data_IF_696373750936
#
_entry.id   IF_696373750936
#
_cell.length_a   1.000
_cell.length_b   1.000
_cell.length_c   1.000
_cell.angle_alpha   90.00
_cell.angle_beta   90.00
_cell.angle_gamma   90.00
#
_symmetry.space_group_name_H-M   'P 1'
#
loop_
_entity.id
_entity.type
_entity.pdbx_description
1 polymer ?
#
# COMPACT_ATOMS: atom_id res chain seq x y z
N UNK A 1 35.13 -11.58 6.76
CA UNK A 1 34.71 -10.67 7.80
C UNK A 1 34.32 -9.39 7.92
N UNK A 2 34.09 -8.80 7.03
CA UNK A 2 33.99 -7.28 7.08
C UNK A 2 34.26 -6.48 8.50
N UNK A 3 34.29 -5.19 8.87
CA UNK A 3 33.98 -4.79 10.10
C UNK A 3 32.72 -4.76 10.53
N UNK A 4 31.71 -4.33 9.31
CA UNK A 4 30.10 -4.19 9.89
C UNK A 4 29.92 -5.53 10.09
N UNK A 5 30.10 -6.97 9.48
CA UNK A 5 29.20 -8.04 10.11
C UNK A 5 30.05 -8.40 11.49
N UNK A 6 31.29 -8.14 11.90
CA UNK A 6 31.24 -8.03 13.21
C UNK A 6 31.06 -7.07 14.21
N UNK A 7 30.07 -5.94 13.99
CA UNK A 7 29.48 -5.18 14.71
C UNK A 7 28.16 -5.38 14.63
N UNK A 8 27.68 -5.92 13.66
CA UNK A 8 26.49 -6.38 13.74
C UNK A 8 25.96 -7.50 14.96
N UNK A 9 27.27 -8.72 14.77
CA UNK A 9 27.20 -9.88 15.42
C UNK A 9 27.18 -9.21 17.07
N UNK A 10 28.29 -8.40 17.35
CA UNK A 10 28.19 -7.41 18.56
C UNK A 10 26.98 -6.96 19.12
N UNK A 11 25.95 -6.37 18.36
CA UNK A 11 24.37 -5.99 18.60
C UNK A 11 23.61 -6.90 18.63
N UNK A 12 24.19 -8.02 17.79
CA UNK A 12 22.80 -9.41 18.02
C UNK A 12 23.16 -9.98 19.33
N UNK A 13 24.74 -9.96 20.42
CA UNK A 13 24.58 -10.44 21.24
C UNK A 13 24.74 -9.66 22.53
N UNK A 14 24.51 -8.69 22.28
CA UNK A 14 23.50 -7.68 23.33
C UNK A 14 22.12 -7.53 23.58
N UNK A 15 21.31 -8.21 23.03
CA UNK A 15 19.50 -7.94 22.94
C UNK A 15 19.14 -9.27 22.90
N UNK A 16 19.11 -9.97 24.19
CA UNK A 16 18.47 -10.94 24.92
C UNK A 16 16.77 -10.83 25.16
N UNK A 17 17.42 -9.86 24.94
CA UNK A 17 15.35 -9.11 25.62
C UNK A 17 14.21 -9.21 24.20
N UNK A 18 14.18 -10.43 24.05
CA UNK A 18 12.70 -10.14 22.96
C UNK A 18 11.99 -9.10 23.37
N UNK A 19 11.31 -8.34 22.39
CA UNK A 19 10.20 -7.52 21.96
C UNK A 19 9.01 -8.56 22.55
N UNK A 20 7.93 -7.61 23.54
CA UNK A 20 6.55 -7.67 23.92
C UNK A 20 5.76 -7.47 23.26
N UNK A 21 5.04 -8.39 22.40
CA UNK A 21 3.97 -8.35 21.80
C UNK A 21 2.68 -8.22 22.05
N UNK A 22 2.53 -6.84 23.04
CA UNK A 22 1.50 -6.16 23.90
C UNK A 22 0.93 -5.25 23.18
N UNK A 23 -0.63 -4.86 22.70
CA UNK A 23 -1.47 -4.20 22.07
C UNK A 23 -2.55 -3.68 23.26
N UNK A 24 -2.26 -3.97 24.41
CA UNK A 24 -3.00 -3.46 25.23
C UNK A 24 -3.84 -1.89 25.72
N UNK A 25 -2.50 -1.03 25.19
CA UNK A 25 -2.26 0.10 25.18
C UNK A 25 -3.24 1.04 24.30
N UNK A 26 -3.75 0.38 23.19
CA UNK A 26 -4.71 0.91 22.36
C UNK A 26 -6.02 0.99 23.02
N UNK A 27 -6.39 0.23 23.83
CA UNK A 27 -7.54 0.54 25.08
C UNK A 27 -7.49 0.81 26.17
N UNK A 28 -6.66 1.25 27.08
CA UNK A 28 -5.87 1.35 28.24
C UNK A 28 -5.36 2.81 28.21
N UNK A 29 -4.83 2.91 26.88
CA UNK A 29 -2.96 4.16 26.90
C UNK A 29 -4.23 5.30 26.51
N UNK A 30 -3.53 6.62 26.77
CA UNK A 30 -4.32 8.03 25.95
C UNK A 30 -3.66 7.87 24.74
N UNK A 31 -4.82 7.75 23.51
CA UNK A 31 -4.45 7.98 22.41
C UNK A 31 -4.36 9.45 21.93
N UNK A 32 -3.48 9.85 20.96
CA UNK A 32 -3.18 11.36 20.40
C UNK A 32 -4.61 11.74 19.80
N UNK A 33 -5.12 13.11 20.45
CA UNK A 33 -6.51 13.31 19.41
C UNK A 33 -6.28 13.49 18.20
N UNK A 34 -5.37 13.61 17.01
CA UNK A 34 -5.56 13.84 15.87
C UNK A 34 -5.53 12.63 15.71
N UNK A 35 -5.24 11.02 15.91
CA UNK A 35 -5.47 9.86 15.57
C UNK A 35 -7.17 9.54 14.98
N UNK A 36 -7.50 9.96 16.97
CA UNK A 36 -9.32 9.83 16.89
C UNK A 36 -9.96 11.07 16.00
N UNK A 37 -9.36 11.70 15.59
CA UNK A 37 -10.05 12.68 14.40
C UNK A 37 -9.53 11.79 12.89
N UNK A 38 -9.16 11.12 12.86
CA UNK A 38 -8.30 10.47 11.28
C UNK A 38 -9.28 9.14 11.37
N UNK A 39 -9.03 8.33 12.30
CA UNK A 39 -9.95 7.57 12.41
C UNK A 39 -11.45 7.49 12.20
N UNK A 40 -11.98 8.70 12.94
CA UNK A 40 -13.58 8.83 12.63
C UNK A 40 -13.50 9.54 11.28
N UNK A 41 -12.49 10.38 10.74
CA UNK A 41 -13.03 10.91 9.29
C UNK A 41 -13.06 9.56 8.46
N UNK A 42 -12.26 8.99 8.55
CA UNK A 42 -12.08 7.07 7.92
C UNK A 42 -13.79 6.49 7.58
N UNK A 43 -13.85 6.00 9.02
CA UNK A 43 -15.25 5.93 9.09
C UNK A 43 -16.46 6.70 8.82
N UNK A 44 -16.45 7.91 8.60
CA UNK A 44 -17.40 8.68 7.71
C UNK A 44 -17.51 8.32 6.39
N UNK A 45 -16.04 8.36 5.77
CA UNK A 45 -15.65 8.54 4.36
C UNK A 45 -15.91 6.77 4.37
N UNK A 46 -15.35 5.67 4.60
CA UNK A 46 -15.71 4.51 4.56
C UNK A 46 -17.29 4.24 4.22
N UNK A 47 -18.26 4.67 4.67
CA UNK A 47 -19.83 4.36 4.73
C UNK A 47 -20.25 5.38 3.58
N UNK A 48 -20.16 6.31 3.07
CA UNK A 48 -19.92 7.10 1.90
C UNK A 48 -19.19 6.23 0.69
N UNK A 49 -18.25 5.54 0.60
CA UNK A 49 -17.70 4.87 -0.49
C UNK A 49 -18.67 3.30 -0.61
N UNK A 50 -19.11 2.47 0.67
CA UNK A 50 -20.18 1.66 0.34
C UNK A 50 -21.21 2.17 -0.17
N UNK A 51 -22.37 2.97 0.18
CA UNK A 51 -23.31 3.13 -0.49
C UNK A 51 -22.57 3.49 -2.26
N UNK A 52 -21.99 4.52 -2.54
CA UNK A 52 -21.72 4.58 -4.12
C UNK A 52 -21.08 3.09 -4.67
N UNK A 53 -20.67 2.21 -3.96
CA UNK A 53 -20.17 1.04 -4.25
C UNK A 53 -21.07 0.25 -4.82
N UNK A 54 -22.63 0.11 -4.03
CA UNK A 54 -23.79 -0.21 -4.77
C UNK A 54 -24.10 0.71 -5.85
N UNK A 55 -24.06 1.72 -5.63
CA UNK A 55 -25.11 2.59 -6.76
C UNK A 55 -23.73 2.44 -8.31
N UNK A 56 -23.00 2.75 -8.44
CA UNK A 56 -21.99 2.82 -9.31
C UNK A 56 -21.19 1.62 -9.29
N UNK A 57 -21.25 0.32 -9.83
CA UNK A 57 -20.54 -0.69 -9.52
C UNK A 57 -19.43 -0.86 -10.97
N UNK A 58 -19.97 -0.16 -12.06
CA UNK A 58 -19.28 -0.21 -13.35
C UNK A 58 -17.87 0.67 -12.98
N UNK A 59 -17.89 1.73 -12.61
CA UNK A 59 -16.83 3.09 -11.88
C UNK A 59 -16.34 2.22 -11.03
N UNK A 60 -16.44 1.24 -10.10
CA UNK A 60 -15.84 0.94 -9.49
C UNK A 60 -15.05 -0.41 -9.80
N UNK A 61 -15.44 -1.02 -10.98
CA UNK A 61 -14.70 -1.83 -11.72
C UNK A 61 -13.27 -1.46 -12.43
N UNK A 62 -13.98 -0.34 -13.12
CA UNK A 62 -13.22 0.59 -13.81
C UNK A 62 -11.76 1.14 -12.70
N UNK A 63 -11.89 1.53 -11.62
CA UNK A 63 -10.82 1.96 -10.65
C UNK A 63 -10.51 1.22 -10.23
N UNK A 64 -10.75 -0.36 -9.67
CA UNK A 64 -9.98 -1.37 -9.21
C UNK A 64 -8.85 -1.61 -10.46
N UNK A 65 -9.38 -1.73 -11.89
CA UNK A 65 -8.28 -1.99 -12.76
C UNK A 65 -7.07 -1.44 -12.58
N UNK A 66 -7.24 0.14 -12.64
CA UNK A 66 -6.71 1.14 -12.85
C UNK A 66 -5.44 1.03 -10.92
N UNK A 67 -6.02 1.00 -10.00
CA UNK A 67 -5.59 0.92 -8.41
C UNK A 67 -4.28 -0.43 -8.49
N UNK A 68 -4.73 -1.40 -9.36
CA UNK A 68 -3.93 -2.61 -9.58
C UNK A 68 -3.02 -1.82 -10.18
N UNK A 69 -2.81 -1.90 -11.48
CA UNK A 69 -1.39 -1.22 -12.29
C UNK A 69 -0.84 -0.30 -11.50
N UNK A 70 -1.73 0.93 -10.63
CA UNK A 70 -0.59 1.48 -9.44
C UNK A 70 -0.11 1.35 -8.26
N UNK A 71 -1.15 0.56 -7.96
CA UNK A 71 -0.61 -1.07 -6.56
C UNK A 71 1.16 -1.32 -7.04
N UNK A 72 0.93 -2.28 -8.07
CA UNK A 72 2.16 -2.94 -8.45
C UNK A 72 3.10 -1.64 -9.05
N UNK A 73 3.10 -1.05 -9.38
CA UNK A 73 3.79 -0.03 -9.93
C UNK A 73 4.53 0.52 -8.71
N UNK A 74 3.89 1.30 -7.93
CA UNK A 74 4.19 1.65 -6.62
C UNK A 74 4.78 1.25 -5.35
N UNK A 75 4.37 -0.11 -5.18
CA UNK A 75 5.04 -0.78 -4.35
C UNK A 75 6.57 -1.31 -4.72
N UNK A 76 7.09 -1.63 -5.77
CA UNK A 76 7.96 -2.16 -6.41
C UNK A 76 8.92 -0.34 -6.29
N UNK A 77 8.49 0.10 -7.11
CA UNK A 77 8.65 1.39 -6.90
C UNK A 77 9.93 2.01 -5.25
N UNK A 78 9.03 1.63 -4.13
CA UNK A 78 9.68 2.13 -3.26
C UNK A 78 10.76 1.55 -2.88
N UNK A 79 10.69 0.30 -3.50
CA UNK A 79 11.88 -0.87 -3.26
C UNK A 79 13.28 -0.51 -4.21
N UNK A 80 12.63 0.51 -5.33
CA UNK A 80 13.99 0.86 -6.28
C UNK A 80 13.63 0.19 -7.40
N UNK A 81 12.49 -0.73 -7.62
CA UNK A 81 12.43 -1.78 -8.74
C UNK A 81 11.24 -1.08 -9.64
N UNK A 82 11.92 -1.17 -11.30
CA UNK A 82 11.09 -0.01 -11.53
C UNK A 82 11.16 -1.03 -13.23
N UNK A 83 10.26 -0.81 -13.94
CA UNK A 83 10.37 -0.64 -15.48
C UNK A 83 9.89 0.47 -16.16
N UNK A 84 9.80 1.00 -17.05
CA UNK A 84 8.70 1.07 -17.54
C UNK A 84 7.10 1.13 -18.00
N UNK A 85 6.31 2.23 -18.01
CA UNK A 85 4.75 2.16 -17.47
C UNK A 85 3.69 1.62 -18.62
N UNK A 86 4.61 1.34 -19.69
CA UNK A 86 3.72 0.09 -20.80
C UNK A 86 3.88 -1.07 -20.47
N UNK A 87 5.20 -1.73 -19.80
CA UNK A 87 5.80 -3.04 -19.47
C UNK A 87 4.59 -3.16 -18.09
N UNK A 88 4.91 -2.20 -17.58
CA UNK A 88 3.80 -2.48 -15.93
C UNK A 88 2.60 -3.16 -16.16
N UNK A 89 2.09 -1.68 -17.27
CA UNK A 89 0.55 -1.87 -18.08
C UNK A 89 0.57 -3.65 -18.44
N UNK A 90 1.43 -4.20 -19.28
CA UNK A 90 1.34 -4.95 -20.20
C UNK A 90 1.24 -6.51 -19.32
N UNK A 91 2.36 -6.51 -17.67
CA UNK A 91 2.55 -7.47 -16.83
C UNK A 91 1.23 -7.49 -15.83
N UNK A 92 0.59 -6.47 -16.15
CA UNK A 92 -0.47 -6.11 -14.79
C UNK A 92 -1.80 -6.73 -15.73
N UNK A 93 -1.86 -5.87 -16.66
CA UNK A 93 -3.16 -5.99 -17.45
C UNK A 93 -3.31 -7.55 -18.60
N UNK A 94 -2.27 -7.53 -19.33
CA UNK A 94 -2.34 -8.84 -20.11
C UNK A 94 -1.29 -10.22 -19.44
N UNK A 95 -0.88 -10.34 -18.48
CA UNK A 95 -0.06 -11.16 -17.53
C UNK A 95 1.40 -11.63 -18.45
N UNK A 96 1.91 -10.27 -19.33
CA UNK A 96 2.61 -10.66 -19.85
C UNK A 96 4.08 -11.17 -19.42
N UNK A 97 4.56 -12.73 -19.67
CA UNK A 97 6.06 -12.57 -18.93
C UNK A 97 7.00 -11.65 -18.61
N UNK A 98 7.92 -11.88 -17.68
CA UNK A 98 8.93 -10.74 -17.37
C UNK A 98 10.13 -11.40 -17.89
N UNK A 99 10.63 -9.95 -18.59
CA UNK A 99 12.52 -9.58 -19.73
C UNK A 99 13.34 -10.06 -18.55
N UNK A 100 13.11 -9.44 -17.54
CA UNK A 100 14.30 -9.13 -16.56
C UNK A 100 13.94 -9.62 -15.01
N UNK A 101 14.63 -9.32 -13.85
CA UNK A 101 14.72 -9.56 -12.66
C UNK A 101 13.53 -8.71 -12.17
N UNK A 102 13.82 -7.29 -12.35
CA UNK A 102 12.83 -6.65 -11.80
C UNK A 102 11.45 -6.88 -12.60
N UNK A 103 11.68 -6.98 -13.79
CA UNK A 103 10.40 -7.40 -13.75
C UNK A 103 9.38 -8.42 -13.62
N UNK A 104 10.22 -9.56 -13.06
CA UNK A 104 9.95 -10.76 -12.24
C UNK A 104 9.44 -10.49 -10.70
N UNK A 105 10.02 -9.86 -10.41
CA UNK A 105 9.83 -9.23 -9.06
C UNK A 105 8.48 -8.30 -8.99
N UNK A 106 8.25 -7.45 -9.79
CA UNK A 106 6.81 -6.99 -10.76
C UNK A 106 5.97 -7.95 -10.97
N UNK A 107 5.96 -8.64 -11.16
CA UNK A 107 5.22 -9.82 -11.52
C UNK A 107 4.78 -10.62 -10.44
N UNK A 108 5.74 -11.13 -9.85
CA UNK A 108 5.36 -11.79 -7.96
C UNK A 108 4.70 -11.06 -7.78
N UNK A 109 5.12 -9.20 -7.39
CA UNK A 109 3.75 -8.95 -6.44
C UNK A 109 2.30 -8.64 -6.91
N UNK A 110 2.36 -8.38 -8.33
CA UNK A 110 1.19 -8.42 -9.36
C UNK A 110 0.09 -9.82 -8.91
N UNK A 111 1.07 -10.76 -8.67
CA UNK A 111 0.02 -12.60 -8.40
C UNK A 111 -0.37 -12.37 -6.79
N UNK A 112 0.47 -12.05 -6.03
CA UNK A 112 0.18 -11.75 -4.73
C UNK A 112 -1.01 -10.69 -4.51
N UNK A 113 -0.68 -9.72 -4.70
CA UNK A 113 -2.00 -8.87 -4.94
C UNK A 113 -3.37 -9.23 -5.09
N UNK A 114 -2.99 -9.87 -6.46
CA UNK A 114 -3.85 -10.39 -7.45
C UNK A 114 -5.26 -11.32 -6.22
N UNK A 115 -4.16 -12.28 -5.26
CA UNK A 115 -4.70 -13.21 -4.29
C UNK A 115 -5.41 -12.42 -3.29
N UNK A 116 -4.68 -11.61 -2.89
CA UNK A 116 -5.62 -10.55 -1.93
C UNK A 116 -6.98 -9.91 -2.27
N UNK A 117 -6.41 -9.45 -3.37
CA UNK A 117 -7.86 -8.46 -3.77
C UNK A 117 -9.31 -9.94 -4.12
N UNK A 118 -8.79 -10.45 -4.41
CA UNK A 118 -9.97 -12.40 -4.74
C UNK A 118 -10.62 -12.95 -3.68
N UNK A 119 -9.19 -12.97 -2.59
CA UNK A 119 -9.15 -14.31 -1.95
C UNK A 119 -9.17 -13.43 -0.23
N UNK A 120 -9.39 -12.29 -0.03
CA UNK A 120 -8.70 -11.91 1.62
C UNK A 120 -9.71 -12.80 2.51
N UNK A 121 -10.81 -13.05 2.25
CA UNK A 121 -11.58 -13.64 3.45
C UNK A 121 -10.86 -14.73 4.03
N UNK A 122 -10.62 -15.49 3.04
CA UNK A 122 -10.18 -17.03 3.39
C UNK A 122 -8.59 -17.29 3.99
N UNK A 123 -7.87 -16.19 3.39
CA UNK A 123 -6.24 -15.70 3.68
C UNK A 123 -6.11 -15.46 5.48
N UNK A 124 -6.28 -16.24 6.28
CA UNK A 124 -5.72 -15.96 8.06
C UNK A 124 -4.59 -15.09 7.92
N UNK A 125 -4.76 -14.62 8.95
CA UNK A 125 -3.43 -13.72 9.45
C UNK A 125 -2.63 -14.85 10.28
N UNK A 126 -1.12 -15.65 9.23
CA UNK A 126 -1.05 -16.63 9.83
C UNK A 126 0.54 -16.75 9.51
N UNK A 127 1.35 -17.59 10.36
CA UNK A 127 2.71 -17.74 9.50
C UNK A 127 2.99 -18.16 8.28
N UNK A 128 1.76 -19.45 8.63
CA UNK A 128 1.77 -19.97 7.13
C UNK A 128 0.98 -19.31 5.80
N UNK A 129 0.50 -18.36 5.82
CA UNK A 129 -0.17 -17.90 5.01
C UNK A 129 0.87 -16.30 4.79
N UNK A 130 1.52 -16.09 5.57
CA UNK A 130 2.36 -15.29 5.32
C UNK A 130 3.72 -15.83 4.24
N UNK A 131 4.11 -16.99 4.62
CA UNK A 131 5.18 -17.80 4.07
C UNK A 131 4.19 -18.32 2.36
N UNK A 132 3.22 -18.42 2.30
CA UNK A 132 2.34 -18.78 1.35
C UNK A 132 2.58 -17.73 0.31
N UNK A 133 2.36 -16.41 0.76
CA UNK A 133 2.28 -14.99 0.12
C UNK A 133 3.92 -14.69 -0.31
N UNK A 134 4.52 -14.84 0.49
CA UNK A 134 6.09 -14.48 0.11
C UNK A 134 6.45 -15.71 -0.66
N UNK A 135 6.24 -17.03 -0.89
CA UNK A 135 6.38 -17.46 -1.57
C UNK A 135 5.53 -17.29 -2.97
N UNK A 136 4.49 -16.99 -3.43
CA UNK A 136 4.07 -16.23 -4.54
C UNK A 136 5.10 -15.21 -4.84
N UNK A 137 5.32 -13.99 -3.87
CA UNK A 137 5.62 -12.71 -4.44
C UNK A 137 6.91 -12.98 -5.07
N UNK A 138 7.69 -14.09 -4.64
CA UNK A 138 8.98 -14.47 -5.24
C UNK A 138 9.34 -15.52 -6.27
N UNK A 139 7.77 -16.11 -6.64
CA UNK A 139 7.67 -17.31 -7.36
C UNK A 139 7.83 -17.19 -9.32
N UNK A 140 8.26 -16.01 -9.55
CA UNK A 140 8.59 -15.52 -11.10
C UNK A 140 10.54 -15.19 -10.81
N UNK A 141 11.10 -15.20 -9.59
CA UNK A 141 12.41 -14.56 -9.49
C UNK A 141 13.02 -15.53 -9.51
N UNK A 142 13.87 -15.99 -10.49
CA UNK A 142 14.80 -17.14 -10.83
C UNK A 142 15.53 -17.34 -9.26
N UNK A 143 15.92 -18.44 -8.91
CA UNK A 143 16.52 -18.93 -7.58
C UNK A 143 16.34 -18.30 -6.76
N UNK A 144 15.07 -17.61 -6.19
CA UNK A 144 14.72 -17.03 -5.24
C UNK A 144 14.10 -18.62 -3.98
N UNK A 145 14.39 -18.00 -2.98
CA UNK A 145 13.87 -18.93 -1.54
C UNK A 145 13.09 -18.06 -1.25
N UNK A 146 11.33 -18.16 -1.77
CA UNK A 146 10.74 -17.69 -1.56
C UNK A 146 9.56 -18.28 -0.50
N UNK A 147 9.29 -17.96 0.23
CA UNK A 147 8.37 -19.12 1.49
C UNK A 147 9.10 -19.84 2.34
N UNK A 148 10.30 -18.80 3.21
CA UNK A 148 10.90 -19.45 3.81
C UNK A 148 11.43 -18.00 4.90
N UNK A 149 11.72 -18.11 6.24
CA UNK A 149 12.67 -17.14 6.83
C UNK A 149 13.93 -17.23 6.43
N UNK A 150 14.24 -16.00 7.06
CA UNK A 150 15.53 -15.88 7.20
C UNK A 150 16.42 -16.59 7.68
N UNK A 151 17.75 -17.07 6.64
CA UNK A 151 18.73 -18.12 7.81
C UNK A 151 19.91 -17.31 8.40
N UNK A 152 20.39 -16.18 8.01
CA UNK A 152 21.47 -15.34 8.39
C UNK A 152 20.83 -13.79 9.12
N UNK A 153 21.35 -13.53 9.83
CA UNK A 153 21.51 -11.67 10.14
C UNK A 153 21.27 -11.22 9.18
N UNK A 154 20.20 -10.33 9.47
CA UNK A 154 20.36 -9.15 8.33
C UNK A 154 20.38 -7.64 9.05
N UNK A 155 20.79 -6.43 8.08
CA UNK A 155 20.64 -5.21 8.84
C UNK A 155 20.06 -4.39 8.05
N UNK A 156 19.32 -3.17 8.93
CA UNK A 156 18.83 -2.35 8.00
C UNK A 156 19.73 -0.91 7.94
N UNK A 157 20.08 -0.82 6.69
CA UNK A 157 20.86 0.79 6.60
C UNK A 157 20.76 1.76 6.34
N UNK A 158 20.82 2.85 6.42
CA UNK A 158 20.84 4.46 5.80
C UNK A 158 22.34 4.88 5.31
N UNK A 159 21.86 5.59 4.74
CA UNK A 159 22.72 6.39 3.75
C UNK A 159 22.72 7.82 4.67
N UNK A 160 24.11 8.11 5.31
CA UNK A 160 23.76 9.34 5.88
C UNK A 160 24.25 10.65 5.15
N UNK A 161 24.05 12.18 5.66
CA UNK A 161 24.34 13.07 4.72
C UNK A 161 25.75 13.38 3.62
N UNK A 162 26.17 12.91 4.97
CA UNK A 162 27.87 12.46 4.25
C UNK A 162 28.34 11.41 3.45
N UNK A 163 27.25 10.54 3.20
CA UNK A 163 27.37 9.33 2.06
C UNK A 163 27.78 8.28 2.68
N UNK A 164 27.48 7.74 3.82
CA UNK A 164 28.42 7.04 4.75
C UNK A 164 27.22 5.95 5.16
N UNK A 165 27.49 4.84 4.91
CA UNK A 165 26.02 3.48 5.70
C UNK A 165 26.43 3.65 6.97
N UNK A 166 25.25 3.70 7.64
CA UNK A 166 25.02 3.64 9.32
C UNK A 166 24.21 2.38 9.26
N UNK A 167 23.96 1.39 10.49
CA UNK A 167 23.29 0.85 10.65
C UNK A 167 21.87 1.03 11.35
N UNK A 168 20.68 1.34 10.55
CA UNK A 168 19.91 2.15 11.46
C UNK A 168 19.08 1.21 12.09
N UNK A 169 19.10 -0.06 12.20
CA UNK A 169 18.07 -0.67 12.67
C UNK A 169 18.49 -2.30 12.57
N UNK A 170 19.07 -3.07 13.40
CA UNK A 170 19.14 -4.72 13.74
C UNK A 170 17.55 -5.03 13.75
N UNK A 171 17.27 -5.98 12.94
CA UNK A 171 16.15 -6.49 13.41
C UNK A 171 16.03 -7.73 14.36
N UNK A 172 15.03 -8.64 14.52
CA UNK A 172 15.04 -10.40 15.17
C UNK A 172 16.58 -10.89 14.83
N UNK A 173 17.39 -11.22 15.30
CA UNK A 173 18.12 -12.33 14.84
C UNK A 173 17.17 -13.64 14.02
N UNK A 174 18.19 -14.12 13.13
CA UNK A 174 17.85 -15.15 12.30
C UNK A 174 17.18 -16.71 13.25
N UNK A 175 17.48 -16.71 13.90
CA UNK A 175 17.44 -18.05 15.04
C UNK A 175 16.02 -17.87 15.67
N UNK A 176 15.54 -16.49 16.08
CA UNK A 176 14.39 -15.82 16.86
C UNK A 176 13.06 -15.78 15.78
N UNK A 177 13.61 -15.56 15.04
CA UNK A 177 12.82 -14.99 13.71
C UNK A 177 11.46 -15.91 13.56
N UNK A 178 11.70 -17.55 14.23
CA UNK A 178 10.31 -18.25 13.30
C UNK A 178 9.45 -18.02 14.75
N UNK A 179 10.23 -17.77 16.08
CA UNK A 179 9.46 -17.80 17.36
C UNK A 179 8.81 -16.38 17.43
N UNK A 180 9.43 -15.30 16.94
CA UNK A 180 9.36 -13.98 17.04
C UNK A 180 7.92 -14.01 15.84
N UNK A 181 8.17 -14.49 14.80
CA UNK A 181 6.84 -14.36 14.10
C UNK A 181 5.12 -15.20 14.34
N UNK A 182 5.63 -16.41 15.18
CA UNK A 182 4.81 -17.08 16.04
C UNK A 182 3.57 -16.14 17.33
N UNK A 183 4.58 -15.85 17.83
CA UNK A 183 4.18 -14.46 19.04
C UNK A 183 3.55 -13.78 18.53
N UNK A 184 4.00 -12.98 17.09
CA UNK A 184 3.33 -12.17 16.65
C UNK A 184 1.44 -12.25 16.11
N UNK A 185 1.54 -13.27 15.77
CA UNK A 185 0.41 -14.01 15.13
C UNK A 185 -0.36 -13.96 16.48
N UNK A 186 -0.40 -14.63 17.40
CA UNK A 186 -0.83 -14.60 18.81
C UNK A 186 -1.28 -13.52 19.48
N UNK A 187 -0.48 -12.95 19.33
CA UNK A 187 -0.48 -11.57 19.72
C UNK A 187 -1.70 -10.23 19.04
N UNK A 188 -1.43 -10.78 17.80
CA UNK A 188 -2.62 -10.06 17.01
C UNK A 188 -4.02 -10.95 17.23
N UNK A 189 -3.92 -11.98 16.98
CA UNK A 189 -5.40 -12.99 17.17
C UNK A 189 -6.06 -12.36 18.10
N UNK A 190 -5.76 -12.17 19.53
CA UNK A 190 -5.88 -12.11 21.05
C UNK A 190 -6.41 -10.87 21.01
N UNK A 191 -5.74 -9.32 20.13
CA UNK A 191 -5.72 -8.07 20.19
C UNK A 191 -7.35 -8.02 19.14
N UNK A 192 -7.08 -9.06 17.93
CA UNK A 192 -8.12 -8.60 17.44
C UNK A 192 -9.61 -9.05 18.09
N UNK A 193 -9.79 -10.38 18.26
CA UNK A 193 -10.68 -10.69 19.27
C UNK A 193 -11.48 -9.63 19.98
N UNK A 194 -10.62 -9.07 20.97
CA UNK A 194 -10.77 -7.73 21.52
C UNK A 194 -11.64 -6.86 20.80
N UNK A 195 -13.13 -6.24 21.30
CA UNK A 195 -13.70 -5.09 20.39
C UNK A 195 -13.57 -3.93 21.18
N UNK A 196 -13.10 -3.85 22.30
CA UNK A 196 -12.32 -2.60 22.29
C UNK A 196 -11.29 -2.07 21.89
N UNK A 197 -10.46 -3.18 21.38
CA UNK A 197 -8.97 -2.45 20.41
C UNK A 197 -9.96 -2.33 18.74
N UNK A 198 -9.44 -0.61 18.63
CA UNK A 198 -9.94 -0.41 17.28
C UNK A 198 -8.98 -0.71 16.03
N UNK A 199 -10.03 -1.72 15.08
CA UNK A 199 -8.13 -2.33 14.22
C UNK A 199 -7.98 -1.73 13.16
N UNK A 200 -8.36 -0.28 12.96
CA UNK A 200 -7.82 0.50 12.24
C UNK A 200 -6.05 1.23 13.15
N UNK A 201 -6.25 1.03 14.75
CA UNK A 201 -5.53 1.41 15.13
C UNK A 201 -4.17 -0.29 15.38
N UNK A 202 -4.97 -1.02 15.76
CA UNK A 202 -3.84 -2.14 15.60
C UNK A 202 -3.34 -2.68 14.58
N UNK A 203 -3.78 -2.95 13.33
CA UNK A 203 -2.87 -3.48 11.82
C UNK A 203 -1.76 -2.06 11.81
N UNK A 204 -1.33 -0.94 11.84
CA UNK A 204 -0.12 -0.30 12.11
C UNK A 204 0.93 -0.97 12.61
N UNK A 205 0.39 -0.89 14.23
CA UNK A 205 1.02 -1.42 15.19
C UNK A 205 2.04 -2.75 14.82
N UNK A 206 0.80 -3.36 14.34
CA UNK A 206 1.19 -5.04 13.94
C UNK A 206 2.18 -5.27 12.66
N UNK A 207 1.82 -4.27 11.92
CA UNK A 207 2.37 -3.86 10.64
C UNK A 207 4.24 -3.73 11.12
N UNK A 208 4.20 -2.17 12.26
CA UNK A 208 5.91 -2.16 12.53
C UNK A 208 6.85 -3.27 12.92
N UNK A 209 6.06 -4.07 13.62
CA UNK A 209 6.34 -4.95 14.34
C UNK A 209 6.89 -6.08 13.58
N UNK A 210 6.03 -6.91 12.43
CA UNK A 210 6.32 -7.80 11.21
C UNK A 210 8.09 -6.66 10.48
N UNK A 211 7.94 -5.29 10.60
CA UNK A 211 8.91 -4.64 9.52
C UNK A 211 9.98 -5.06 10.75
N UNK A 212 9.89 -4.77 12.32
CA UNK A 212 10.53 -4.87 12.71
C UNK A 212 11.68 -6.10 13.30
N UNK A 213 10.85 -7.48 13.08
CA UNK A 213 11.20 -8.88 13.11
C UNK A 213 12.06 -8.83 11.75
N UNK A 214 11.63 -8.37 10.50
CA UNK A 214 12.06 -8.69 9.18
C UNK A 214 12.24 -9.75 9.19
N UNK A 215 10.94 -10.87 9.04
CA UNK A 215 11.25 -11.66 9.25
C UNK A 215 11.96 -12.94 7.33
N UNK A 216 12.10 -11.99 6.27
CA UNK A 216 12.90 -12.34 5.39
C UNK A 216 14.32 -12.16 5.03
N UNK A 217 14.87 -12.52 3.84
CA UNK A 217 16.01 -12.00 3.53
C UNK A 217 15.75 -10.82 2.75
N UNK A 218 14.66 -11.12 1.55
CA UNK A 218 14.49 -10.31 1.18
C UNK A 218 12.71 -9.86 0.88
N UNK A 219 11.97 -8.42 0.44
CA UNK A 219 10.48 -8.65 0.23
C UNK A 219 10.13 -8.30 1.28
N UNK A 220 10.43 -7.91 2.57
CA UNK A 220 9.57 -7.40 3.73
C UNK A 220 8.90 -6.31 3.35
N UNK A 221 9.34 -5.48 3.25
CA UNK A 221 8.57 -3.97 2.45
C UNK A 221 7.16 -4.12 1.67
N UNK A 222 7.61 -5.12 0.96
CA UNK A 222 6.48 -5.61 -0.39
C UNK A 222 5.69 -6.55 0.71
N UNK A 223 5.97 -7.41 1.31
CA UNK A 223 4.91 -8.21 2.20
C UNK A 223 4.24 -7.62 3.32
N UNK A 224 5.19 -6.18 3.68
CA UNK A 224 3.95 -5.66 4.70
C UNK A 224 3.31 -4.64 4.08
N UNK A 225 3.29 -4.41 2.87
CA UNK A 225 2.11 -3.53 2.35
C UNK A 225 0.99 -4.48 2.15
N UNK A 226 1.29 -5.35 1.38
CA UNK A 226 0.26 -6.52 0.85
C UNK A 226 -0.21 -6.99 2.19
N UNK A 227 0.09 -7.34 3.39
CA UNK A 227 -0.47 -7.41 4.72
C UNK A 227 -1.29 -6.70 5.21
N UNK A 228 -0.40 -5.35 5.14
CA UNK A 228 -1.80 -4.12 5.25
C UNK A 228 -2.89 -4.24 4.67
N UNK A 229 -3.00 -4.54 3.69
CA UNK A 229 -4.01 -4.30 2.58
C UNK A 229 -5.17 -6.01 2.92
N UNK A 230 -4.41 -6.86 3.10
CA UNK A 230 -5.26 -7.94 3.71
C UNK A 230 -5.85 -7.79 4.72
N UNK A 231 -5.16 -7.06 6.21
CA UNK A 231 -5.77 -6.93 7.11
C UNK A 231 -7.09 -5.66 6.90
N UNK A 232 -6.53 -4.52 6.18
CA UNK A 232 -7.96 -3.80 5.72
C UNK A 232 -8.95 -4.30 5.40
N UNK A 233 -8.61 -5.01 4.28
CA UNK A 233 -9.85 -5.90 3.63
C UNK A 233 -10.77 -6.90 4.59
N UNK A 234 -10.12 -7.51 5.31
CA UNK A 234 -10.74 -8.29 6.07
C UNK A 234 -11.56 -7.63 7.47
N UNK A 235 -10.96 -6.07 7.73
CA UNK A 235 -11.78 -5.50 8.32
C UNK A 235 -12.70 -4.33 7.73
N UNK A 236 -13.37 -5.15 6.74
CA UNK A 236 -13.89 -3.83 5.45
C UNK A 236 -13.45 -2.33 5.24
N UNK A 237 -11.95 -2.29 5.09
CA UNK A 237 -11.39 -0.79 4.73
C UNK A 237 -10.78 -1.20 3.18
N UNK A 238 -11.71 -1.70 2.36
CA UNK A 238 -11.30 -1.91 1.15
C UNK A 238 -10.84 -1.15 -0.26
N UNK A 239 -10.77 -0.03 0.65
CA UNK A 239 -10.59 1.27 0.11
C UNK A 239 -8.99 1.09 -1.48
N UNK A 240 -7.99 0.89 -0.51
CA UNK A 240 -6.62 0.14 -1.38
C UNK A 240 -7.14 -0.53 -3.06
N UNK A 241 -8.43 -1.43 -3.00
CA UNK A 241 -8.76 -1.83 -4.29
C UNK A 241 -9.23 -0.83 -5.54
N UNK A 242 -9.33 0.40 -4.78
CA UNK A 242 -10.40 1.43 -5.93
C UNK A 242 -8.98 2.67 -5.92
N UNK A 243 -8.47 2.42 -4.96
CA UNK A 243 -7.31 3.50 -5.36
C UNK A 243 -6.17 3.43 -4.46
N UNK A 244 -4.79 2.98 -4.88
CA UNK A 244 -3.69 2.42 -4.34
C UNK A 244 -3.28 3.26 -3.48
N UNK A 245 -2.85 2.81 -2.57
CA UNK A 245 -2.57 2.70 -0.92
C UNK A 245 -0.88 3.14 -0.81
N UNK A 246 -0.54 1.98 -1.79
CA UNK A 246 1.28 2.12 -2.19
C UNK A 246 1.57 2.97 -3.17
N UNK A 247 0.78 3.83 -3.81
CA UNK A 247 1.18 5.03 -4.42
C UNK A 247 1.24 6.38 -3.32
N UNK A 248 0.02 6.13 -2.58
CA UNK A 248 0.02 7.25 -1.17
C UNK A 248 1.26 7.12 -0.65
N UNK A 249 1.76 6.03 -0.15
CA UNK A 249 3.40 5.60 0.38
C UNK A 249 4.07 6.45 -0.54
N UNK A 250 4.33 6.04 -1.75
CA UNK A 250 5.77 6.24 -2.83
C UNK A 250 4.94 8.00 -3.00
N UNK A 251 4.00 8.31 -2.77
CA UNK A 251 4.05 10.08 -3.04
C UNK A 251 4.68 10.62 -1.76
N UNK A 252 4.85 9.76 -0.69
CA UNK A 252 5.07 10.51 0.95
C UNK A 252 6.26 9.59 1.40
N UNK A 253 7.05 8.72 0.37
CA UNK A 253 8.39 8.05 0.90
C UNK A 253 9.35 8.23 1.73
N UNK A 254 9.37 9.55 1.98
CA UNK A 254 10.30 10.32 2.98
C UNK A 254 9.69 10.37 4.04
N UNK A 255 8.29 10.58 4.54
CA UNK A 255 7.64 10.56 5.51
C UNK A 255 7.45 9.30 6.08
N UNK A 256 6.87 8.18 5.30
CA UNK A 256 7.01 6.59 5.82
C UNK A 256 8.68 6.20 6.23
N UNK A 257 9.82 6.64 5.64
CA UNK A 257 10.39 6.16 6.11
C UNK A 257 11.05 6.85 7.41
N UNK A 258 10.73 7.74 7.65
CA UNK A 258 10.90 8.45 9.04
C UNK A 258 10.07 8.07 10.20
N UNK A 259 8.83 8.07 9.82
CA UNK A 259 7.91 7.20 10.25
C UNK A 259 8.29 6.25 11.03
N UNK A 260 8.82 5.24 10.09
CA UNK A 260 9.04 4.01 10.39
C UNK A 260 10.49 3.82 11.58
N UNK A 261 11.62 4.87 11.41
CA UNK A 261 12.72 5.19 11.80
C UNK A 261 12.07 5.59 13.54
N UNK A 262 11.33 6.37 13.40
CA UNK A 262 11.08 7.49 14.99
C UNK A 262 10.39 6.09 15.56
N UNK A 263 9.36 5.31 14.86
CA UNK A 263 8.75 4.31 15.97
C UNK A 263 9.43 2.91 16.21
N UNK A 264 10.77 2.77 15.66
CA UNK A 264 11.33 1.49 15.75
C UNK A 264 12.15 1.65 16.77
N UNK A 265 13.01 3.17 17.40
CA UNK A 265 13.63 2.95 18.78
C UNK A 265 13.24 2.89 19.39
N UNK A 266 14.13 1.48 20.54
CA UNK A 266 14.09 1.06 21.21
C UNK A 266 12.90 0.13 21.42
N UNK A 267 12.52 -0.53 19.98
CA UNK A 267 11.66 -1.35 20.04
C UNK A 267 11.67 -2.90 20.25
N UNK A 268 13.63 -3.29 20.62
CA UNK A 268 13.62 -4.61 21.44
C UNK A 268 13.70 -4.40 23.00
N UNK A 269 13.46 -3.34 23.56
CA UNK A 269 13.53 -3.18 24.41
C UNK A 269 11.82 -2.93 25.02
N UNK A 270 10.76 -3.07 24.01
CA UNK A 270 9.75 -2.70 24.26
C UNK A 270 8.84 -1.44 25.03
N UNK A 271 9.81 0.17 24.38
CA UNK A 271 9.87 1.03 25.21
C UNK A 271 9.85 1.89 23.62
N UNK A 272 9.37 1.26 22.38
CA UNK A 272 9.05 2.18 21.12
C UNK A 272 8.03 2.82 21.18
N UNK A 273 7.95 3.87 20.93
CA UNK A 273 6.46 4.51 20.73
C UNK A 273 5.93 4.42 19.27
N UNK A 274 5.08 3.59 18.77
CA UNK A 274 4.25 3.25 17.37
C UNK A 274 2.96 4.59 16.94
N UNK A 275 2.86 5.32 17.33
CA UNK A 275 1.77 6.39 16.66
C UNK A 275 2.74 7.72 16.16
N UNK A 276 4.12 7.47 15.30
CA UNK A 276 4.09 7.72 14.17
C UNK A 276 4.15 7.58 13.37
N UNK A 277 4.08 5.90 13.28
CA UNK A 277 3.69 5.41 12.24
C UNK A 277 2.24 4.87 11.99
N UNK A 278 1.90 4.41 13.13
CA UNK A 278 0.14 4.82 13.19
C UNK A 278 -0.32 5.51 12.13
N UNK A 279 0.15 7.03 12.55
CA UNK A 279 0.03 8.71 12.10
C UNK A 279 0.02 8.35 10.59
N UNK A 280 1.40 7.85 9.60
CA UNK A 280 1.33 8.09 8.92
C UNK A 280 0.67 7.14 7.91
N UNK A 281 0.59 5.55 8.39
CA UNK A 281 -0.39 4.97 8.08
C UNK A 281 -2.19 5.16 8.01
N UNK A 282 -2.63 5.51 9.37
CA UNK A 282 -3.90 6.41 8.88
C UNK A 282 -3.51 7.10 7.86
N UNK A 283 -2.94 8.04 8.09
CA UNK A 283 -2.91 9.81 6.61
C UNK A 283 -3.08 8.95 5.31
N UNK A 284 -2.47 7.77 5.25
CA UNK A 284 -2.33 7.00 3.64
C UNK A 284 -3.60 6.31 3.13
N UNK A 285 -4.49 6.22 4.17
CA UNK A 285 -5.15 5.50 4.14
C UNK A 285 -7.08 6.45 3.69
N UNK A 286 -6.67 7.48 4.64
CA UNK A 286 -7.47 8.89 4.83
C UNK A 286 -7.17 9.34 3.25
N UNK A 287 -5.97 9.28 2.92
CA UNK A 287 -6.07 10.08 1.45
C UNK A 287 -6.71 9.25 0.28
N UNK A 288 -6.66 8.34 0.64
CA UNK A 288 -7.25 6.72 -0.29
C UNK A 288 -8.82 7.28 -0.21
N UNK A 289 -9.12 7.49 0.55
CA UNK A 289 -10.58 7.76 1.06
C UNK A 289 -11.26 9.32 0.50
N UNK A 290 -10.19 10.12 0.53
CA UNK A 290 -10.48 11.02 -0.14
C UNK A 290 -10.41 11.53 -1.46
N UNK A 291 -9.38 10.50 -2.18
CA UNK A 291 -9.41 11.18 -3.14
C UNK A 291 -10.54 9.87 -4.25
N UNK A 292 -10.64 8.88 -3.44
CA UNK A 292 -12.43 8.21 -3.84
C UNK A 292 -13.16 9.28 -3.43
N UNK A 293 -13.50 9.91 -2.91
CA UNK A 293 -14.48 10.56 -2.60
C UNK A 293 -14.63 11.90 -3.42
N UNK A 294 -13.36 12.67 -3.47
CA UNK A 294 -13.11 13.25 -4.85
C UNK A 294 -13.43 12.94 -6.47
N UNK A 295 -13.31 12.31 -6.90
CA UNK A 295 -13.90 11.02 -7.77
C UNK A 295 -15.48 11.35 -7.79
N UNK A 296 -16.28 10.95 -6.81
CA UNK A 296 -17.74 11.26 -7.13
C UNK A 296 -18.07 12.15 -6.59
N UNK A 297 -17.61 13.43 -6.33
CA UNK A 297 -17.90 14.89 -6.29
C UNK A 297 -18.00 15.44 -6.97
N UNK A 298 -17.18 15.04 -8.61
CA UNK A 298 -17.86 15.48 -9.80
C UNK A 298 -19.12 14.95 -10.35
N UNK A 299 -19.08 13.43 -9.84
CA UNK A 299 -20.78 13.20 -10.19
C UNK A 299 -22.00 13.37 -10.08
N UNK A 300 -21.85 14.04 -8.61
CA UNK A 300 -23.27 13.68 -7.46
C UNK A 300 -23.31 15.41 -7.18
N UNK A 301 -22.82 16.44 -8.09
CA UNK A 301 -23.40 17.55 -7.94
C UNK A 301 -24.32 18.45 -8.79
N UNK A 302 -25.45 18.76 -7.82
CA UNK A 302 -26.46 19.37 -8.96
C UNK A 302 -26.29 20.84 -9.44
N UNK A 303 -25.13 21.84 -8.55
CA UNK A 303 -24.54 23.00 -8.79
C UNK A 303 -23.19 22.99 -9.50
N UNK A 304 -22.42 22.00 -10.00
CA UNK A 304 -21.52 21.86 -10.77
C UNK A 304 -22.00 21.67 -12.90
N UNK A 305 -22.03 22.45 -13.59
CA UNK A 305 -22.21 22.60 -15.04
C UNK A 305 -21.74 20.78 -15.73
N UNK A 306 -22.19 20.47 -16.92
CA UNK A 306 -21.92 19.14 -17.19
C UNK A 306 -20.38 19.46 -17.85
N UNK A 307 -20.16 20.22 -18.18
CA UNK A 307 -18.96 21.15 -18.48
C UNK A 307 -17.80 20.66 -17.62
N UNK A 308 -17.94 21.35 -16.55
CA UNK A 308 -17.23 21.44 -15.42
C UNK A 308 -16.91 20.04 -14.70
N UNK A 309 -18.13 19.07 -14.50
CA UNK A 309 -17.93 17.65 -14.41
C UNK A 309 -16.68 17.04 -15.21
N UNK A 310 -17.04 17.23 -16.40
CA UNK A 310 -15.91 16.57 -17.37
C UNK A 310 -14.55 17.11 -17.33
N UNK A 311 -14.72 18.13 -17.51
CA UNK A 311 -12.86 19.17 -17.01
C UNK A 311 -13.19 18.00 -15.24
N UNK A 312 -13.14 18.00 -14.60
CA UNK A 312 -12.76 17.71 -13.21
C UNK A 312 -12.33 15.88 -13.51
N UNK A 313 -13.40 15.39 -14.27
CA UNK A 313 -12.98 13.73 -14.49
C UNK A 313 -11.45 13.84 -15.15
N UNK A 314 -11.57 14.23 -16.05
CA UNK A 314 -10.14 14.42 -17.18
C UNK A 314 -9.15 14.90 -15.99
N UNK A 315 -9.25 16.02 -15.06
CA UNK A 315 -7.64 16.35 -14.57
C UNK A 315 -7.42 15.77 -13.27
N UNK A 316 -8.66 14.94 -12.52
CA UNK A 316 -8.53 14.55 -11.51
C UNK A 316 -7.82 13.05 -12.11
N UNK A 317 -8.13 12.57 -13.40
CA UNK A 317 -8.07 11.03 -14.12
C UNK A 317 -6.28 10.73 -13.66
N UNK A 318 -5.93 9.60 -12.86
CA UNK A 318 -4.84 9.24 -12.88
C UNK A 318 -4.14 9.12 -13.98
N UNK A 319 -4.86 8.27 -14.84
CA UNK A 319 -4.10 7.43 -16.26
C UNK A 319 -4.65 8.07 -17.04
N UNK A 320 -4.04 8.30 -18.83
CA UNK A 320 -4.61 9.00 -20.07
C UNK A 320 -6.30 8.20 -20.11
N UNK A 321 -7.41 9.17 -20.08
CA UNK A 321 -8.58 8.22 -20.01
C UNK A 321 -9.05 8.69 -21.50
N UNK A 322 -10.00 7.96 -21.96
CA UNK A 322 -10.83 8.05 -23.14
C UNK A 322 -12.00 8.74 -22.57
N UNK A 323 -12.67 9.12 -24.40
CA UNK A 323 -14.19 9.41 -24.11
C UNK A 323 -14.95 8.67 -24.00
N UNK A 324 -15.10 7.52 -24.25
CA UNK A 324 -15.92 6.59 -23.45
C UNK A 324 -16.01 6.01 -22.04
N UNK A 325 -14.53 6.03 -21.40
CA UNK A 325 -14.92 6.25 -20.19
C UNK A 325 -15.44 7.17 -19.39
N UNK A 326 -14.74 8.51 -20.18
CA UNK A 326 -15.76 9.92 -19.35
C UNK A 326 -17.68 9.79 -19.03
N UNK A 327 -17.79 8.93 -20.88
CA UNK A 327 -19.11 8.36 -20.94
C UNK A 327 -19.55 7.71 -20.21
N UNK A 328 -19.12 6.52 -19.25
CA UNK A 328 -19.36 5.63 -18.92
C UNK A 328 -19.45 6.28 -17.01
N UNK A 329 -18.57 7.27 -16.62
CA UNK A 329 -18.15 7.72 -15.58
C UNK A 329 -19.35 8.64 -15.62
N UNK A 330 -19.76 9.33 -16.45
CA UNK A 330 -20.70 10.67 -16.32
C UNK A 330 -21.59 10.05 -17.55
N UNK A 331 -22.63 9.04 -17.02
CA UNK A 331 -23.45 8.21 -18.37
C UNK A 331 -24.91 9.42 -18.70
N UNK A 332 -25.31 10.48 -17.48
CA UNK A 332 -26.00 11.61 -17.42
C UNK A 332 -25.51 12.63 -18.95
N UNK A 333 -24.58 12.08 -19.40
CA UNK A 333 -23.54 13.63 -20.42
C UNK A 333 -23.63 13.18 -21.79
N UNK A 334 -24.29 13.54 -22.95
CA UNK A 334 -23.76 13.03 -23.77
C UNK A 334 -22.43 13.43 -24.54
N UNK A 335 -22.00 11.77 -25.32
CA UNK A 335 -20.94 12.02 -26.42
C UNK A 335 -20.81 13.49 -26.83
N UNK A 336 -21.62 13.99 -27.22
CA UNK A 336 -21.36 15.11 -28.00
C UNK A 336 -20.73 16.31 -27.06
N UNK A 337 -21.36 16.42 -25.94
CA UNK A 337 -20.85 17.37 -24.62
C UNK A 337 -19.44 16.95 -24.18
N UNK A 338 -19.04 15.85 -23.96
CA UNK A 338 -18.15 14.79 -23.32
C UNK A 338 -16.86 15.73 -24.80
N UNK A 339 -17.12 15.21 -26.20
CA UNK A 339 -16.30 15.91 -27.45
C UNK A 339 -16.23 17.63 -27.51
N UNK A 340 -17.08 17.94 -27.15
CA UNK A 340 -17.07 19.40 -27.08
C UNK A 340 -15.84 20.36 -25.55
N UNK A 341 -16.15 19.44 -24.61
CA UNK A 341 -15.90 20.13 -23.41
C UNK A 341 -13.71 19.57 -23.89
N UNK A 342 -13.58 18.35 -24.38
CA UNK A 342 -12.42 18.03 -24.46
C UNK A 342 -11.66 18.47 -25.96
N UNK A 343 -12.15 18.74 -26.55
CA UNK A 343 -11.74 20.03 -27.59
C UNK A 343 -11.57 21.46 -27.03
N UNK A 344 -12.36 21.87 -26.14
CA UNK A 344 -12.03 23.14 -25.48
C UNK A 344 -10.83 23.30 -24.30
N UNK A 345 -10.77 21.93 -23.46
CA UNK A 345 -9.65 21.27 -22.92
C UNK A 345 -8.39 21.54 -23.50
N UNK A 346 -8.33 20.83 -24.74
CA UNK A 346 -7.36 20.76 -25.54
C UNK A 346 -6.26 22.22 -26.39
N UNK A 347 -7.66 22.93 -27.07
CA UNK A 347 -7.57 24.34 -27.02
C UNK A 347 -6.56 25.22 -26.18
N UNK A 348 -7.08 25.03 -24.98
CA UNK A 348 -6.62 25.96 -23.77
C UNK A 348 -5.10 25.55 -23.37
N UNK A 349 -5.04 24.00 -24.09
CA UNK A 349 -3.64 23.53 -23.52
C UNK A 349 -3.74 22.96 -22.33
N UNK A 350 -4.47 23.04 -21.75
CA UNK A 350 -5.19 21.88 -19.86
C UNK A 350 -4.33 20.31 -20.17
N UNK A 351 -4.86 20.10 -21.47
CA UNK A 351 -4.82 18.54 -21.59
C UNK A 351 -3.75 18.31 -22.71
N UNK A 352 -3.59 16.93 -22.92
CA UNK A 352 -2.68 16.46 -24.18
C UNK A 352 -3.56 15.15 -24.77
N UNK A 353 -3.31 14.72 -25.68
CA UNK A 353 -3.67 13.30 -26.26
C UNK A 353 -2.76 12.47 -26.20
N UNK A 354 -2.91 11.23 -25.76
CA UNK A 354 -1.90 9.70 -26.37
C UNK A 354 -2.60 8.95 -27.03
N UNK A 355 -2.25 8.33 -27.99
CA UNK A 355 -2.47 7.66 -28.90
C UNK A 355 -3.53 8.36 -29.93
N UNK A 356 -3.96 7.37 -30.69
CA UNK A 356 -4.46 8.31 -32.43
C UNK A 356 -5.71 7.36 -32.59
N UNK A 357 -6.70 8.25 -33.40
CA UNK A 357 -8.10 7.38 -33.84
C UNK A 357 -8.73 6.41 -32.31
N UNK A 358 -9.02 5.71 -32.99
CA UNK A 358 -10.57 5.37 -31.79
C UNK A 358 -9.85 5.18 -30.59
N UNK A 359 -8.36 4.86 -30.26
CA UNK A 359 -7.88 4.68 -29.62
C UNK A 359 -6.99 5.68 -28.57
N UNK A 360 -7.39 7.32 -29.12
CA UNK A 360 -7.18 8.13 -28.14
C UNK A 360 -7.55 8.98 -26.98
N UNK A 361 -6.67 8.95 -26.24
CA UNK A 361 -6.91 8.67 -24.64
C UNK A 361 -6.63 10.67 -24.24
N UNK A 362 -6.45 11.19 -23.03
CA UNK A 362 -6.32 12.42 -22.55
C UNK A 362 -5.88 12.44 -21.37
N UNK A 363 -4.51 13.26 -21.30
CA UNK A 363 -4.22 13.17 -20.19
C UNK A 363 -3.85 14.39 -19.67
N UNK A 364 -4.06 14.79 -18.62
CA UNK A 364 -3.52 16.41 -18.33
C UNK A 364 -2.30 16.95 -18.64
N UNK A 365 -1.61 17.84 -19.23
CA UNK A 365 -0.17 18.53 -18.90
C UNK A 365 0.67 18.19 -17.92
#
# INVERSE_FOLDING_TARGET
MTFLHKKAILYAEKNTIMHKFDYSFLKNGLLPANLVNTTSSIASLKTMASFRKESYQEIFTELESIAKVQSVKSSNAIEGIITSDDRIAQIVNQNSAPLNHDEAEIAGYRDALSLIHTGYSDIPFSVQSMLSLHRTLLAQVAQSRGGVFKNEDNVILEIDKSGMRKIRFAPVSAAETQKAMEQLELAYMDAAADDSISKLLLIPCVMLDFLCIHPFRDGNGRMSRLLSLLLLYKNDYDVGKYISYEEQINKNKSWYYESLRESSVNWHESHNDYFPFVQHFLSMLYQCYQELDKRFATVNSNKITKSSRIEATVLNSLLPISKSEICKILPDVSPTTVEYVLGKMLKSGVITTVGAGRGTKYLRK
#
